data_IF_201695661725
#
_entry.id   IF_201695661725
#
_cell.length_a   1.000
_cell.length_b   1.000
_cell.length_c   1.000
_cell.angle_alpha   90.00
_cell.angle_beta   90.00
_cell.angle_gamma   90.00
#
_symmetry.space_group_name_H-M   'P 1'
#
loop_
_entity.id
_entity.type
_entity.pdbx_description
1 polymer ?
#
# COMPACT_ATOMS: atom_id res chain seq x y z
N UNK A 1 -15.40 -8.48 24.93
CA UNK A 1 -15.65 -7.61 23.38
C UNK A 1 -16.00 -6.40 23.88
N UNK A 2 -15.25 -5.02 23.10
CA UNK A 2 -15.80 -4.07 23.05
C UNK A 2 -16.64 -3.17 22.24
N UNK A 3 -17.83 -2.52 22.41
CA UNK A 3 -18.28 -2.47 21.48
C UNK A 3 -18.38 -0.87 21.14
N UNK A 4 -17.98 -0.27 20.11
CA UNK A 4 -17.73 1.20 19.69
C UNK A 4 -19.29 1.58 18.55
N UNK A 5 -19.78 2.30 19.56
CA UNK A 5 -20.93 3.27 19.05
C UNK A 5 -20.13 4.75 18.66
N UNK A 6 -20.91 4.62 16.96
CA UNK A 6 -20.48 6.12 16.49
C UNK A 6 -21.82 6.72 15.97
N UNK A 7 -21.90 7.84 16.59
CA UNK A 7 -22.69 8.93 16.94
C UNK A 7 -22.53 9.76 15.24
N UNK A 8 -23.95 10.58 14.94
CA UNK A 8 -24.16 11.32 13.72
C UNK A 8 -23.26 10.64 12.36
N UNK A 9 -23.20 10.10 11.85
CA UNK A 9 -23.02 8.88 10.71
C UNK A 9 -23.80 9.80 9.69
N UNK A 10 -22.79 10.50 8.41
CA UNK A 10 -23.91 11.26 7.52
C UNK A 10 -24.75 10.17 6.71
N UNK A 11 -25.51 10.58 6.38
CA UNK A 11 -26.98 9.85 5.67
C UNK A 11 -25.96 9.53 4.64
N UNK A 12 -25.10 9.61 3.60
CA UNK A 12 -24.48 9.61 2.53
C UNK A 12 -23.30 8.72 3.01
N UNK A 13 -22.60 8.96 3.79
CA UNK A 13 -21.38 8.21 4.17
C UNK A 13 -22.10 6.28 4.56
N UNK A 14 -23.43 6.57 5.36
CA UNK A 14 -24.23 5.02 6.18
C UNK A 14 -24.71 4.48 4.68
N UNK A 15 -25.13 5.12 3.45
CA UNK A 15 -25.45 4.64 2.33
C UNK A 15 -24.35 4.08 1.74
N UNK A 16 -23.10 4.47 1.65
CA UNK A 16 -22.03 4.25 0.66
C UNK A 16 -21.36 3.13 1.68
N UNK A 17 -21.63 3.06 3.24
CA UNK A 17 -21.19 1.33 3.67
C UNK A 17 -21.78 0.45 3.46
N UNK A 18 -23.32 0.24 3.13
CA UNK A 18 -24.48 -0.52 3.00
C UNK A 18 -24.63 -1.23 2.04
N UNK A 19 -23.93 -0.46 0.51
CA UNK A 19 -23.91 -0.43 -0.58
C UNK A 19 -23.01 -1.63 -1.20
N UNK A 20 -21.34 -1.22 -0.12
CA UNK A 20 -20.58 -1.75 -0.18
C UNK A 20 -20.27 -3.60 0.37
N UNK A 21 -20.92 -3.38 1.72
CA UNK A 21 -21.50 -4.41 2.33
C UNK A 21 -22.09 -4.97 1.77
N UNK A 22 -23.40 -4.97 0.74
CA UNK A 22 -24.31 -5.72 0.28
C UNK A 22 -23.24 -6.19 -1.16
N UNK A 23 -22.48 -5.59 -1.82
CA UNK A 23 -21.41 -5.62 -2.86
C UNK A 23 -20.69 -6.94 -2.53
N UNK A 24 -19.95 -7.19 -1.37
CA UNK A 24 -19.23 -7.58 -0.79
C UNK A 24 -19.53 -9.16 -0.31
N UNK A 25 -21.27 -9.37 0.15
CA UNK A 25 -21.96 -10.20 0.65
C UNK A 25 -21.79 -10.06 2.19
N UNK A 26 -21.59 -9.09 2.94
CA UNK A 26 -21.27 -9.16 4.14
C UNK A 26 -22.34 -8.00 5.33
N UNK A 27 -22.44 -8.38 6.38
CA UNK A 27 -23.40 -7.69 6.96
C UNK A 27 -22.25 -5.92 7.14
N UNK A 28 -23.23 -4.84 7.71
CA UNK A 28 -22.42 -4.06 7.42
C UNK A 28 -21.38 -3.86 9.14
N UNK A 29 -21.73 -4.10 10.10
CA UNK A 29 -21.12 -4.36 10.94
C UNK A 29 -19.48 -5.13 10.62
N UNK A 30 -19.57 -6.28 9.89
CA UNK A 30 -17.87 -7.14 9.22
C UNK A 30 -17.40 -5.69 8.71
N UNK A 31 -17.86 -4.84 7.66
CA UNK A 31 -17.85 -3.98 6.35
C UNK A 31 -16.94 -3.25 7.51
N UNK A 32 -17.77 -2.42 8.16
CA UNK A 32 -16.88 -1.83 9.22
C UNK A 32 -15.41 -2.10 9.78
N UNK A 33 -15.91 -3.19 10.35
CA UNK A 33 -14.33 -3.96 10.97
C UNK A 33 -13.63 -4.26 10.14
N UNK A 34 -13.73 -4.35 8.84
CA UNK A 34 -12.54 -4.67 7.79
C UNK A 34 -12.17 -3.42 7.53
N UNK A 35 -12.28 -2.48 7.15
CA UNK A 35 -12.46 -1.39 7.17
C UNK A 35 -11.50 -0.87 7.87
N UNK A 36 -11.72 -0.44 9.80
CA UNK A 36 -10.97 -0.30 10.80
C UNK A 36 -9.72 -0.80 10.61
N UNK A 37 -10.18 -2.74 10.44
CA UNK A 37 -8.76 -2.77 10.32
C UNK A 37 -7.78 -3.01 9.35
N UNK A 38 -8.49 -2.46 8.39
CA UNK A 38 -7.41 -2.30 7.37
C UNK A 38 -6.52 -0.86 7.36
N UNK A 39 -7.00 0.10 8.00
CA UNK A 39 -6.84 1.64 8.24
C UNK A 39 -6.01 1.27 9.13
N UNK A 40 -5.82 0.21 10.50
CA UNK A 40 -4.77 0.44 11.15
C UNK A 40 -3.69 -0.49 10.34
N UNK A 41 -3.80 -1.69 10.01
CA UNK A 41 -2.53 -1.86 9.21
C UNK A 41 -2.02 -1.50 8.36
N UNK A 42 -2.45 -0.60 7.98
CA UNK A 42 -1.63 0.34 6.79
C UNK A 42 -0.55 1.81 7.69
N UNK A 43 0.56 1.45 7.82
CA UNK A 43 1.54 2.28 8.97
C UNK A 43 1.01 3.76 7.88
N UNK A 44 1.51 4.61 9.08
CA UNK A 44 0.69 6.10 8.23
C UNK A 44 1.80 7.18 7.34
N UNK A 45 3.09 6.11 7.09
CA UNK A 45 3.53 6.20 5.94
C UNK A 45 4.49 5.42 5.24
N UNK A 46 3.66 4.68 4.55
CA UNK A 46 3.95 3.67 3.53
C UNK A 46 4.61 4.48 1.87
N UNK A 47 3.83 5.62 1.88
CA UNK A 47 4.55 6.46 0.44
C UNK A 47 5.81 7.21 1.23
N UNK A 48 6.17 8.06 2.24
CA UNK A 48 6.90 8.41 2.51
C UNK A 48 8.05 7.21 2.85
N UNK A 49 7.90 6.22 3.72
CA UNK A 49 8.77 5.04 3.73
C UNK A 49 9.61 4.30 2.36
N UNK A 50 8.28 4.10 1.21
CA UNK A 50 8.36 3.77 0.22
C UNK A 50 9.39 4.90 -0.91
N UNK A 51 9.14 6.01 -0.68
CA UNK A 51 9.85 7.10 -1.26
C UNK A 51 11.45 6.78 -0.72
N UNK A 52 11.53 6.93 0.27
CA UNK A 52 12.83 7.09 1.36
C UNK A 52 13.79 5.64 0.70
N UNK A 53 13.08 4.54 0.81
CA UNK A 53 13.61 3.33 0.33
C UNK A 53 14.11 3.11 -1.15
N UNK A 54 13.30 3.71 -1.85
CA UNK A 54 13.38 4.47 -3.19
C UNK A 54 14.82 5.13 -3.83
N UNK A 55 14.46 6.10 -2.84
CA UNK A 55 16.15 7.20 -2.74
C UNK A 55 17.50 6.51 -2.24
N UNK A 56 16.98 5.79 -1.26
CA UNK A 56 18.47 4.75 -0.92
C UNK A 56 18.90 4.21 -1.62
N UNK A 57 18.21 3.64 -2.64
CA UNK A 57 18.15 2.50 -3.83
C UNK A 57 19.29 3.72 -4.73
N UNK A 58 18.69 4.81 -5.04
CA UNK A 58 19.08 5.46 -6.26
C UNK A 58 20.56 6.58 -5.65
N UNK A 59 20.83 6.16 -4.39
CA UNK A 59 21.82 6.68 -4.24
C UNK A 59 23.10 5.42 -4.31
N UNK A 60 22.92 4.22 -4.76
CA UNK A 60 23.81 3.53 -5.83
C UNK A 60 23.98 4.22 -7.03
N UNK A 61 25.10 4.69 -7.39
CA UNK A 61 25.38 5.02 -8.52
C UNK A 61 26.54 3.74 -9.11
N UNK A 62 26.36 3.21 -9.80
CA UNK A 62 27.39 1.99 -10.23
C UNK A 62 27.93 2.80 -10.91
N UNK A 63 28.12 3.36 -11.89
CA UNK A 63 29.00 4.65 -12.48
C UNK A 63 30.61 4.87 -11.65
N UNK A 64 29.92 5.32 -10.20
CA UNK A 64 30.41 5.97 -8.96
C UNK A 64 31.31 4.42 -8.10
N UNK A 65 30.74 3.31 -8.18
CA UNK A 65 31.04 1.82 -7.65
C UNK A 65 32.34 1.21 -8.58
N UNK A 66 32.65 2.03 -9.01
CA UNK A 66 33.47 1.07 -10.29
C UNK A 66 32.80 -0.43 -11.03
N UNK A 67 31.78 0.05 -11.57
CA UNK A 67 30.56 -1.08 -12.08
C UNK A 67 30.90 -1.14 -13.29
N UNK A 68 31.23 -2.33 -13.73
CA UNK A 68 30.52 -2.71 -15.45
C UNK A 68 29.60 -2.14 -16.03
N UNK A 69 29.97 -1.19 -16.99
CA UNK A 69 28.62 -0.87 -17.56
C UNK A 69 27.33 -1.85 -17.91
N UNK A 70 26.28 -1.40 -17.85
CA UNK A 70 25.11 -2.71 -18.20
C UNK A 70 25.27 -3.22 -19.34
N UNK A 71 25.73 -2.00 -20.47
CA UNK A 71 25.84 -2.68 -22.14
C UNK A 71 26.58 -3.56 -22.05
N UNK A 72 27.91 -3.72 -21.35
CA UNK A 72 29.36 -4.61 -21.62
C UNK A 72 28.83 -6.07 -20.72
N UNK A 73 27.87 -6.42 -19.75
CA UNK A 73 27.05 -7.00 -19.16
C UNK A 73 26.14 -7.88 -19.85
N UNK A 74 25.49 -7.29 -20.65
CA UNK A 74 24.26 -7.94 -21.55
C UNK A 74 25.00 -7.84 -22.78
N UNK A 75 26.18 -7.69 -23.23
CA UNK A 75 27.04 -8.21 -24.26
C UNK A 75 27.45 -9.47 -24.16
N UNK A 76 28.34 -9.56 -23.04
CA UNK A 76 28.97 -10.89 -22.58
C UNK A 76 27.59 -11.66 -22.51
N UNK A 77 26.70 -11.67 -22.14
CA UNK A 77 25.47 -12.67 -21.66
C UNK A 77 25.30 -13.15 -23.06
N UNK A 78 25.14 -12.38 -24.02
CA UNK A 78 24.54 -12.76 -25.48
C UNK A 78 25.70 -13.17 -26.58
N UNK A 79 27.02 -13.52 -26.10
CA UNK A 79 28.22 -14.03 -26.42
C UNK A 79 28.35 -15.34 -26.04
N UNK A 80 28.08 -15.50 -25.07
CA UNK A 80 27.71 -16.97 -24.42
C UNK A 80 26.48 -17.79 -25.04
#
# INVERSE_FOLDING_TARGET
MATLHVRRVPDKLYERLKARAQADGRSLSAEVLMILERALARPPSSQKALLQSLQRRRRFSPAKAGAPSSFDLLRESRER
#
